data_IF_610129696937
#
_entry.id   IF_610129696937
#
_cell.length_a   1.000
_cell.length_b   1.000
_cell.length_c   1.000
_cell.angle_alpha   90.00
_cell.angle_beta   90.00
_cell.angle_gamma   90.00
#
_symmetry.space_group_name_H-M   'P 1'
#
loop_
_entity.id
_entity.type
_entity.pdbx_description
1 polymer ?
#
# COMPACT_ATOMS: atom_id res chain seq x y z
N UNK A 1 -44.37 62.59 10.31
CA UNK A 1 -44.45 62.36 9.11
C UNK A 1 -43.81 61.44 8.87
N UNK A 2 -44.10 61.61 7.09
CA UNK A 2 -44.10 60.15 6.44
C UNK A 2 -42.48 60.03 5.54
N UNK A 3 -42.69 58.45 5.22
CA UNK A 3 -41.86 58.30 3.81
C UNK A 3 -41.70 56.69 4.28
N UNK A 4 -42.04 55.75 3.68
CA UNK A 4 -41.95 55.28 2.63
C UNK A 4 -40.93 54.46 2.32
N UNK A 5 -40.42 53.36 0.99
CA UNK A 5 -41.52 52.02 0.72
C UNK A 5 -40.29 51.16 -0.23
N UNK A 6 -41.02 50.14 -0.39
CA UNK A 6 -40.79 49.01 -1.61
C UNK A 6 -39.86 47.67 -0.85
N UNK A 7 -40.29 46.37 -0.83
CA UNK A 7 -40.93 45.35 -1.74
C UNK A 7 -40.16 44.97 -2.53
N UNK A 8 -39.43 43.44 -2.36
CA UNK A 8 -39.30 42.35 -3.42
C UNK A 8 -39.17 41.33 -2.25
N UNK A 9 -40.20 40.61 -2.52
CA UNK A 9 -40.39 39.46 -3.19
C UNK A 9 -40.09 38.25 -3.00
N UNK A 10 -40.65 37.30 -2.86
CA UNK A 10 -39.61 35.82 -3.02
C UNK A 10 -38.61 35.14 -2.40
N UNK A 11 -39.08 33.97 -1.74
CA UNK A 11 -39.78 32.61 -2.03
C UNK A 11 -39.27 31.24 -1.09
N UNK A 12 -40.23 30.53 -0.90
CA UNK A 12 -39.80 29.35 -0.86
C UNK A 12 -39.68 28.71 0.49
N UNK A 13 -40.86 27.79 1.30
CA UNK A 13 -41.10 26.86 2.20
C UNK A 13 -41.89 26.67 3.00
N UNK A 14 -43.14 26.38 2.97
CA UNK A 14 -43.32 25.24 3.92
C UNK A 14 -44.80 24.91 3.16
N UNK A 15 -44.60 23.89 2.14
CA UNK A 15 -45.52 23.12 1.89
C UNK A 15 -45.65 21.90 2.93
N UNK A 16 -46.18 21.37 3.67
CA UNK A 16 -46.46 19.74 3.56
C UNK A 16 -46.21 19.00 4.81
N UNK A 17 -47.31 18.78 5.48
CA UNK A 17 -48.19 17.28 5.69
C UNK A 17 -47.18 16.72 7.12
N UNK A 18 -48.18 16.74 7.83
CA UNK A 18 -48.09 15.25 9.08
C UNK A 18 -48.17 14.34 8.87
N UNK A 19 -47.44 13.32 9.25
CA UNK A 19 -47.53 11.96 9.11
C UNK A 19 -46.78 11.19 10.46
N UNK A 20 -47.64 10.49 11.32
CA UNK A 20 -46.65 9.78 12.05
C UNK A 20 -45.82 8.62 11.51
N UNK A 21 -44.63 8.43 11.97
CA UNK A 21 -43.49 7.40 11.80
C UNK A 21 -43.61 6.20 12.13
N UNK A 22 -44.10 4.90 11.55
CA UNK A 22 -44.90 4.14 11.85
C UNK A 22 -43.64 2.85 12.21
N UNK A 23 -43.21 2.88 13.46
CA UNK A 23 -42.12 1.85 13.61
C UNK A 23 -42.09 0.48 13.34
N UNK A 24 -41.13 -0.09 12.34
CA UNK A 24 -40.81 -1.09 11.56
C UNK A 24 -40.01 -1.98 12.89
N UNK A 25 -41.02 -3.03 12.73
CA UNK A 25 -40.60 -4.09 13.55
C UNK A 25 -38.91 -4.39 12.90
N UNK A 26 -37.83 -4.93 13.65
CA UNK A 26 -36.94 -5.45 13.35
C UNK A 26 -37.01 -6.90 12.67
N UNK A 27 -36.60 -7.77 11.98
CA UNK A 27 -36.54 -9.45 11.84
C UNK A 27 -35.41 -9.66 12.84
N UNK A 28 -35.57 -10.88 13.14
CA UNK A 28 -33.86 -11.42 13.90
C UNK A 28 -33.45 -11.79 12.43
N UNK A 29 -32.07 -11.93 12.60
CA UNK A 29 -31.43 -12.64 11.55
C UNK A 29 -31.48 -14.26 11.89
N UNK A 30 -31.53 -15.31 11.25
CA UNK A 30 -31.05 -16.34 11.31
C UNK A 30 -29.49 -16.54 11.34
N UNK A 31 -28.95 -16.86 12.66
CA UNK A 31 -27.74 -18.23 12.64
C UNK A 31 -27.52 -18.76 11.91
N UNK A 32 -26.89 -19.25 10.99
CA UNK A 32 -26.48 -19.93 10.33
C UNK A 32 -25.47 -20.71 11.22
N UNK A 33 -26.22 -22.07 11.44
CA UNK A 33 -25.32 -23.43 12.06
C UNK A 33 -24.71 -23.54 11.39
N UNK A 34 -22.86 -23.59 11.38
CA UNK A 34 -22.03 -24.64 10.83
C UNK A 34 -22.28 -26.17 10.89
N UNK A 35 -22.75 -27.03 10.27
CA UNK A 35 -22.67 -28.16 10.55
C UNK A 35 -21.68 -29.01 10.62
N UNK A 36 -20.79 -29.66 11.45
CA UNK A 36 -19.36 -30.28 11.24
C UNK A 36 -19.13 -31.41 10.19
N UNK A 37 -20.40 -31.82 9.99
CA UNK A 37 -20.44 -32.45 8.61
C UNK A 37 -19.68 -32.05 7.11
N UNK A 38 -19.63 -30.38 7.45
CA UNK A 38 -19.04 -29.67 6.20
C UNK A 38 -17.84 -29.66 5.51
N UNK A 39 -16.86 -30.66 6.71
CA UNK A 39 -16.06 -30.51 7.24
C UNK A 39 -14.84 -31.91 6.05
N UNK A 40 -15.79 -33.00 5.65
CA UNK A 40 -15.33 -33.78 5.10
C UNK A 40 -15.07 -34.16 3.75
N UNK A 41 -15.83 -33.20 2.89
CA UNK A 41 -15.55 -33.10 1.41
C UNK A 41 -14.42 -32.34 0.79
N UNK A 42 -13.40 -31.56 2.12
CA UNK A 42 -12.55 -30.88 1.13
C UNK A 42 -11.19 -31.71 0.99
N UNK A 43 -10.68 -33.00 0.96
CA UNK A 43 -9.83 -33.19 0.95
C UNK A 43 -9.84 -34.21 -0.51
N UNK A 44 -8.54 -33.32 -1.10
CA UNK A 44 -7.78 -33.99 -2.53
C UNK A 44 -8.30 -32.48 -3.49
N UNK A 45 -7.89 -31.38 -3.66
CA UNK A 45 -7.33 -30.52 -4.39
C UNK A 45 -5.94 -31.20 -4.79
N UNK A 46 -5.99 -31.89 -5.76
CA UNK A 46 -4.77 -32.18 -6.78
C UNK A 46 -3.81 -30.88 -7.18
N UNK A 47 -2.77 -30.57 -6.21
CA UNK A 47 -2.21 -29.54 -6.70
C UNK A 47 -1.43 -29.66 -8.27
N UNK A 48 -2.34 -29.30 -9.15
CA UNK A 48 -2.26 -28.66 -10.49
C UNK A 48 -1.20 -28.34 -10.39
N UNK A 49 0.29 -28.92 -10.99
CA UNK A 49 1.67 -28.11 -11.29
C UNK A 49 1.58 -27.02 -12.50
N UNK A 50 1.14 -25.45 -11.66
CA UNK A 50 1.72 -24.94 -13.50
C UNK A 50 2.53 -25.22 -13.91
N UNK A 51 3.01 -25.04 -15.07
CA UNK A 51 4.39 -25.61 -15.96
C UNK A 51 5.01 -23.89 -15.35
N UNK A 52 6.33 -24.76 -14.66
CA UNK A 52 7.46 -23.06 -14.17
C UNK A 52 7.85 -23.19 -14.86
N UNK A 53 7.61 -21.94 -15.85
CA UNK A 53 8.24 -21.58 -17.14
C UNK A 53 9.19 -20.98 -16.59
N UNK A 54 10.31 -21.10 -17.07
CA UNK A 54 11.96 -20.93 -17.32
C UNK A 54 12.08 -19.50 -17.26
N UNK A 55 12.19 -19.15 -15.70
CA UNK A 55 12.56 -18.02 -15.79
C UNK A 55 14.04 -17.12 -15.73
N UNK A 56 14.04 -16.76 -17.21
CA UNK A 56 15.56 -16.35 -17.58
C UNK A 56 15.53 -15.03 -18.01
N UNK A 57 16.36 -14.15 -18.24
CA UNK A 57 16.44 -13.10 -18.85
C UNK A 57 16.02 -12.85 -20.20
N UNK A 58 14.88 -12.46 -20.86
CA UNK A 58 13.87 -12.55 -21.59
C UNK A 58 14.01 -11.14 -22.56
N UNK A 59 14.66 -10.86 -23.59
CA UNK A 59 14.42 -10.11 -24.58
C UNK A 59 13.11 -9.97 -24.97
N UNK A 60 12.47 -8.48 -24.59
CA UNK A 60 10.70 -8.60 -24.86
C UNK A 60 10.95 -7.55 -25.85
N UNK A 61 9.81 -7.27 -26.75
CA UNK A 61 9.62 -6.62 -28.23
C UNK A 61 8.67 -6.39 -27.67
N UNK A 62 8.52 -4.83 -27.01
CA UNK A 62 6.87 -3.89 -26.77
C UNK A 62 7.27 -2.67 -28.04
N UNK A 63 6.49 -2.99 -29.25
CA UNK A 63 6.07 -2.31 -30.37
C UNK A 63 6.96 -2.17 -31.17
N UNK A 64 8.05 -2.99 -31.22
CA UNK A 64 9.16 -2.71 -32.03
C UNK A 64 10.90 -2.59 -31.56
N UNK A 65 10.62 -2.08 -30.21
CA UNK A 65 11.48 -2.00 -29.26
C UNK A 65 12.00 -3.46 -28.14
N UNK A 66 13.18 -4.09 -28.35
CA UNK A 66 13.75 -5.04 -28.06
C UNK A 66 14.55 -4.62 -27.03
N UNK A 67 13.67 -4.91 -25.36
CA UNK A 67 14.11 -4.49 -24.03
C UNK A 67 14.43 -5.73 -23.71
N UNK A 68 15.89 -5.50 -22.40
CA UNK A 68 16.53 -6.75 -21.76
C UNK A 68 15.91 -6.87 -20.49
N UNK A 69 14.59 -7.66 -20.09
CA UNK A 69 14.16 -7.66 -18.63
C UNK A 69 14.92 -8.72 -18.21
N UNK A 70 15.05 -8.45 -16.90
CA UNK A 70 15.72 -8.82 -15.56
C UNK A 70 14.51 -9.88 -14.54
N UNK A 71 14.71 -10.68 -15.11
CA UNK A 71 13.99 -11.63 -13.93
C UNK A 71 14.38 -11.62 -11.83
N UNK A 72 13.48 -12.14 -10.85
CA UNK A 72 14.26 -12.05 -10.28
C UNK A 72 15.30 -13.29 -9.81
N UNK A 73 15.51 -14.27 -10.81
CA UNK A 73 15.53 -15.61 -10.89
C UNK A 73 17.33 -15.00 -11.32
N UNK A 74 17.45 -14.37 -12.05
CA UNK A 74 18.63 -13.40 -12.66
C UNK A 74 19.72 -13.18 -11.58
N UNK A 75 18.99 -12.58 -10.53
CA UNK A 75 19.51 -11.89 -9.24
C UNK A 75 19.09 -12.22 -7.99
N UNK A 76 19.79 -13.49 -7.32
CA UNK A 76 19.20 -13.98 -6.34
C UNK A 76 19.81 -13.06 -5.13
N UNK A 77 19.29 -12.99 -4.09
CA UNK A 77 19.97 -12.68 -2.89
C UNK A 77 21.62 -12.80 -2.55
N UNK A 78 21.78 -14.37 -2.30
CA UNK A 78 22.97 -14.25 -2.50
C UNK A 78 24.48 -13.45 -3.71
N UNK A 79 23.72 -13.91 -4.53
CA UNK A 79 24.45 -12.84 -5.85
C UNK A 79 24.87 -11.04 -5.57
N UNK A 80 23.31 -10.44 -4.73
CA UNK A 80 23.42 -9.39 -4.49
C UNK A 80 24.53 -8.87 -3.69
N UNK A 81 24.29 -9.77 -2.02
CA UNK A 81 25.36 -9.61 -1.27
C UNK A 81 26.38 -9.56 -1.81
N UNK A 82 27.26 -10.62 -2.37
CA UNK A 82 28.26 -10.87 -2.80
C UNK A 82 28.82 -10.00 -3.90
N UNK A 83 28.04 -9.26 -4.42
CA UNK A 83 28.20 -7.94 -5.42
C UNK A 83 29.07 -7.04 -4.63
N UNK A 84 27.90 -6.27 -3.69
CA UNK A 84 27.75 -5.44 -3.05
C UNK A 84 29.01 -5.44 -1.65
N UNK A 85 29.59 -6.52 -1.36
CA UNK A 85 30.07 -7.22 -0.17
C UNK A 85 31.05 -6.12 0.50
N UNK A 86 31.52 -5.00 -0.33
CA UNK A 86 32.63 -4.19 0.15
C UNK A 86 32.06 -3.09 -0.08
N UNK A 87 30.78 -2.60 -0.60
CA UNK A 87 29.96 -1.66 -0.86
C UNK A 87 29.09 -0.75 0.49
N UNK A 88 29.35 0.35 0.31
CA UNK A 88 28.65 1.16 1.55
C UNK A 88 27.60 1.62 0.67
N UNK A 89 26.27 1.80 0.71
CA UNK A 89 25.48 2.11 -0.23
C UNK A 89 24.23 3.44 0.33
N UNK A 90 25.24 4.71 0.85
CA UNK A 90 24.82 6.06 0.95
C UNK A 90 23.25 6.45 0.42
N UNK A 91 22.25 6.49 1.01
CA UNK A 91 20.67 7.29 0.79
C UNK A 91 20.60 8.17 1.09
N UNK A 92 20.82 9.20 -0.13
CA UNK A 92 20.63 10.62 0.65
C UNK A 92 18.97 10.71 0.74
N UNK A 93 18.75 11.11 1.84
CA UNK A 93 17.14 11.58 2.50
C UNK A 93 16.51 10.61 2.51
N UNK A 94 15.59 10.92 3.91
CA UNK A 94 14.64 9.47 4.33
C UNK A 94 12.87 10.09 4.02
N UNK A 95 12.76 10.46 2.84
CA UNK A 95 11.29 10.47 2.88
C UNK A 95 10.61 9.25 2.31
N UNK A 96 10.03 9.29 1.87
CA UNK A 96 8.87 8.07 1.25
C UNK A 96 9.68 7.18 0.49
N UNK A 97 10.18 7.41 -0.79
CA UNK A 97 11.23 6.56 -1.61
C UNK A 97 12.44 5.95 -0.54
N UNK A 98 12.94 6.89 0.21
CA UNK A 98 14.25 6.59 1.04
C UNK A 98 13.96 5.79 2.12
N UNK A 99 12.74 5.87 2.77
CA UNK A 99 11.91 4.84 4.17
C UNK A 99 12.19 3.70 3.25
N UNK A 100 11.48 3.34 2.60
CA UNK A 100 10.75 2.22 1.96
C UNK A 100 11.86 1.33 1.29
N UNK A 101 12.75 2.00 0.33
CA UNK A 101 13.96 1.89 -0.02
C UNK A 101 15.11 1.19 0.84
N UNK A 102 15.44 1.81 1.54
CA UNK A 102 16.10 1.71 2.76
C UNK A 102 16.60 0.85 3.71
N UNK A 103 14.85 0.45 4.12
CA UNK A 103 14.67 -0.57 5.16
C UNK A 103 14.89 -1.82 4.05
N UNK A 104 14.06 -1.89 3.06
CA UNK A 104 14.30 -3.41 2.06
C UNK A 104 16.01 -2.88 2.00
N UNK A 105 16.90 -2.41 1.75
CA UNK A 105 17.66 -2.88 1.27
C UNK A 105 18.73 -3.41 2.68
N UNK A 106 18.28 -2.68 3.91
CA UNK A 106 19.23 -3.19 5.33
C UNK A 106 18.48 -4.45 5.28
N UNK A 107 17.19 -4.84 4.99
CA UNK A 107 16.65 -6.24 5.28
C UNK A 107 16.90 -7.69 4.41
N UNK A 108 17.63 -6.82 3.39
CA UNK A 108 18.26 -7.77 2.64
C UNK A 108 19.77 -8.28 2.96
N UNK A 109 20.47 -7.28 3.97
CA UNK A 109 21.70 -7.62 4.90
C UNK A 109 22.49 -6.77 4.10
N UNK A 110 22.23 -5.35 3.16
CA UNK A 110 23.04 -4.62 2.39
C UNK A 110 23.68 -4.10 3.50
N UNK A 111 24.77 -3.32 3.13
CA UNK A 111 25.24 -2.17 4.26
C UNK A 111 24.68 -1.33 3.58
N UNK A 112 23.84 -0.44 4.32
CA UNK A 112 23.35 0.83 4.11
C UNK A 112 23.17 1.82 4.92
N UNK A 113 23.90 2.99 4.58
CA UNK A 113 24.25 4.54 5.87
C UNK A 113 22.88 5.39 4.96
N UNK A 114 22.28 5.95 6.21
CA UNK A 114 21.40 6.94 5.88
C UNK A 114 22.18 9.10 5.97
N UNK A 115 21.90 9.13 5.13
CA UNK A 115 22.57 11.05 5.25
C UNK A 115 21.19 11.88 5.27
N UNK A 116 21.14 12.38 6.32
CA UNK A 116 20.09 13.26 6.67
C UNK A 116 20.37 14.56 7.64
N UNK A 117 19.94 15.48 6.90
CA UNK A 117 20.34 17.42 7.78
C UNK A 117 19.55 16.87 9.26
N UNK A 118 20.88 17.02 10.53
CA UNK A 118 20.39 16.83 11.69
C UNK A 118 19.10 17.93 11.76
N UNK A 119 19.03 17.35 13.23
CA UNK A 119 17.37 18.09 13.46
C UNK A 119 16.16 18.62 12.68
N UNK A 120 15.77 17.77 11.55
CA UNK A 120 14.90 17.55 10.28
C UNK A 120 14.22 16.97 10.79
N UNK A 121 12.33 16.39 10.17
CA UNK A 121 11.97 16.17 10.25
C UNK A 121 12.13 14.26 9.78
N UNK A 122 13.03 14.82 8.55
CA UNK A 122 13.24 12.90 8.07
C UNK A 122 14.45 12.21 9.19
N UNK A 123 15.48 14.00 10.02
CA UNK A 123 16.21 13.22 10.75
C UNK A 123 15.45 12.48 11.85
N UNK A 124 14.32 13.14 12.83
CA UNK A 124 13.33 11.91 13.67
C UNK A 124 12.77 10.45 12.81
N UNK A 125 12.51 10.20 11.65
CA UNK A 125 12.66 9.50 10.72
C UNK A 125 13.27 8.46 10.62
N UNK A 126 14.40 8.51 10.84
CA UNK A 126 15.33 7.94 10.22
C UNK A 126 15.67 7.18 11.39
N UNK A 127 15.63 8.10 12.71
CA UNK A 127 15.84 7.24 14.16
C UNK A 127 14.65 6.18 14.43
N UNK A 128 13.32 6.84 14.35
CA UNK A 128 12.86 5.53 14.52
C UNK A 128 12.47 4.93 13.59
N UNK A 129 13.17 4.62 12.48
CA UNK A 129 13.48 3.53 11.18
C UNK A 129 14.72 3.00 11.98
N UNK A 130 15.10 3.45 12.65
CA UNK A 130 16.51 2.48 13.37
C UNK A 130 17.85 2.96 13.04
N UNK A 131 17.68 3.88 12.14
CA UNK A 131 19.21 4.15 11.82
C UNK A 131 19.86 5.00 12.97
N UNK A 132 21.11 4.61 13.07
CA UNK A 132 21.96 5.48 13.80
C UNK A 132 22.31 6.64 13.22
N UNK A 133 21.98 8.09 13.59
CA UNK A 133 21.94 9.49 13.59
C UNK A 133 23.70 9.45 12.56
N UNK A 134 23.52 9.37 11.41
CA UNK A 134 25.37 9.18 10.33
C UNK A 134 25.42 10.35 10.08
N UNK A 135 26.01 10.99 9.82
CA UNK A 135 26.99 11.98 8.65
C UNK A 135 26.04 13.33 8.67
N UNK A 136 26.29 14.49 9.18
CA UNK A 136 25.93 15.91 8.89
C UNK A 136 26.80 16.38 8.34
#
# INVERSE_FOLDING_TARGET
MASLARSASQAVRAASRRAPRALAAVKPAQAASFSVLARAAAAKATHRSTPQGTRGVKTLDFAGTKEVVYERSDWPLAKLQDYFKNDTLALIGYGSQGHGQGLNARDNGLNVIVGVRKGGESWKQAIEGGWKGTIS
#
